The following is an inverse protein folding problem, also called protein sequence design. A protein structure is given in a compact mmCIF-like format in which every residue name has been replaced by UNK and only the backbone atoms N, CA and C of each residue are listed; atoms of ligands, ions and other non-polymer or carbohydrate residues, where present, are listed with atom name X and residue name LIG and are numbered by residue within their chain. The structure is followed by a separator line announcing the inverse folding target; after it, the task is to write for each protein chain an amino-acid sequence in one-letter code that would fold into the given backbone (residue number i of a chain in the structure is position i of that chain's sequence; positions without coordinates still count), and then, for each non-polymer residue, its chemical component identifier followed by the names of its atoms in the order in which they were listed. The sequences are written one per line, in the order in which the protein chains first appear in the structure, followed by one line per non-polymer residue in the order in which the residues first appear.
data_IF_284959544940
#
_entry.id   IF_284959544940
#
_cell.length_a   1.000
_cell.length_b   1.000
_cell.length_c   1.000
_cell.angle_alpha   90.00
_cell.angle_beta   90.00
_cell.angle_gamma   90.00
#
_symmetry.space_group_name_H-M   'P 1'
#
loop_
_entity.id
_entity.type
_entity.pdbx_description
1 polymer ?
#
# COMPACT_ATOMS: atom_id res chain seq x y z
N UNK A 1 -10.06 -10.36 14.50
CA UNK A 1 -9.25 -8.62 13.95
C UNK A 1 -10.46 -7.90 14.30
N UNK A 2 -11.98 -8.08 14.13
CA UNK A 2 -13.25 -7.06 14.21
C UNK A 2 -12.61 -6.95 15.68
N UNK A 3 -12.24 -7.52 16.73
CA UNK A 3 -11.75 -7.26 17.99
C UNK A 3 -10.71 -6.22 18.45
N UNK A 4 -10.15 -6.36 17.68
CA UNK A 4 -8.83 -5.59 17.66
C UNK A 4 -8.98 -4.12 17.00
N UNK A 5 -9.53 -4.00 16.22
CA UNK A 5 -10.26 -3.08 16.05
C UNK A 5 -11.35 -2.13 16.81
N UNK A 6 -12.55 -2.58 17.75
CA UNK A 6 -12.90 -2.34 19.07
C UNK A 6 -12.42 -1.97 20.15
N UNK A 7 -10.29 -2.74 20.30
CA UNK A 7 -9.76 -2.68 21.06
C UNK A 7 -8.84 -1.55 20.65
N UNK A 8 -9.20 -0.94 19.87
CA UNK A 8 -7.77 0.47 18.89
C UNK A 8 -6.54 -0.21 19.62
N UNK A 9 -6.37 -1.23 18.71
CA UNK A 9 -4.78 -2.14 18.79
C UNK A 9 -4.21 -1.65 17.55
N UNK A 10 -4.88 -1.61 16.36
CA UNK A 10 -4.69 -1.41 14.92
C UNK A 10 -4.13 -0.12 14.81
N UNK A 11 -3.04 0.42 14.27
CA UNK A 11 -2.25 2.01 13.90
C UNK A 11 -3.67 2.25 12.72
N UNK A 12 -3.78 0.85 11.92
CA UNK A 12 -5.11 1.59 10.45
C UNK A 12 -5.87 0.19 10.46
N UNK A 13 -6.99 0.68 9.89
CA UNK A 13 -7.34 -0.64 8.85
C UNK A 13 -8.22 -0.05 8.05
N UNK A 14 -8.54 -1.23 7.38
CA UNK A 14 -9.79 -0.69 5.74
C UNK A 14 -10.40 -2.01 5.95
N UNK A 15 -11.39 -2.02 5.17
CA UNK A 15 -12.44 -2.71 4.91
C UNK A 15 -12.30 -2.71 3.22
N UNK A 16 -11.49 -3.51 2.84
CA UNK A 16 -10.77 -3.68 1.88
C UNK A 16 -12.25 -3.77 0.54
N UNK A 17 -12.99 -4.77 1.19
CA UNK A 17 -13.85 -5.30 0.16
C UNK A 17 -14.82 -5.88 1.21
N UNK A 18 -16.33 -6.49 0.91
CA UNK A 18 -16.81 -6.61 2.42
C UNK A 18 -16.87 -7.96 3.03
N UNK A 19 -16.53 -7.33 3.98
CA UNK A 19 -15.52 -8.65 5.26
C UNK A 19 -14.48 -8.86 4.94
N UNK A 20 -13.83 -8.36 4.73
CA UNK A 20 -12.29 -8.67 4.32
C UNK A 20 -11.11 -7.30 4.38
N UNK A 21 -10.78 -7.59 5.82
CA UNK A 21 -10.12 -6.56 6.33
C UNK A 21 -8.35 -6.02 6.73
N UNK A 22 -7.59 -5.31 6.70
CA UNK A 22 -6.21 -5.07 6.32
C UNK A 22 -5.98 -4.05 7.49
N UNK A 23 -4.94 -4.47 8.31
CA UNK A 23 -4.56 -3.07 9.03
C UNK A 23 -3.23 -3.87 9.18
N UNK A 24 -2.29 -2.96 10.39
CA UNK A 24 -1.42 -2.70 11.48
C UNK A 24 -1.52 -2.50 12.93
N UNK A 25 -0.97 -3.82 13.51
CA UNK A 25 -1.03 -3.08 15.34
C UNK A 25 0.00 -2.38 15.53
N UNK A 26 -0.57 -1.37 16.59
CA UNK A 26 0.82 -0.08 16.67
C UNK A 26 1.62 -1.60 17.85
N UNK A 27 1.51 -2.19 18.12
CA UNK A 27 2.45 -3.24 18.89
C UNK A 27 3.87 -3.87 17.60
N UNK A 28 3.58 -4.02 16.97
CA UNK A 28 4.54 -4.46 15.84
C UNK A 28 5.40 -3.14 15.65
N UNK A 29 4.81 -1.71 14.92
CA UNK A 29 5.89 -0.81 15.36
C UNK A 29 6.82 -0.84 16.39
N UNK A 30 6.57 -0.44 18.12
CA UNK A 30 6.94 -0.47 18.57
C UNK A 30 8.17 -1.65 18.30
N UNK A 31 7.85 -3.45 19.07
CA UNK A 31 8.72 -3.94 18.14
C UNK A 31 9.63 -3.59 17.02
N UNK A 32 9.32 -3.67 16.24
CA UNK A 32 10.70 -3.14 14.96
C UNK A 32 11.66 -1.77 15.73
N UNK A 33 10.88 -0.80 15.75
CA UNK A 33 11.16 0.21 16.62
C UNK A 33 12.17 0.36 17.77
N UNK A 34 11.77 -1.01 18.71
CA UNK A 34 12.35 -1.03 19.73
C UNK A 34 13.93 -1.90 19.37
N UNK A 35 14.19 -2.32 17.76
CA UNK A 35 15.08 -3.10 17.27
C UNK A 35 16.00 -1.93 16.29
N UNK A 36 16.05 -0.96 16.25
CA UNK A 36 16.20 0.65 15.55
C UNK A 36 16.42 0.24 14.05
N UNK A 37 15.44 -0.30 13.62
CA UNK A 37 14.87 -0.80 12.58
C UNK A 37 13.97 0.50 11.78
N UNK A 38 13.65 0.57 10.62
CA UNK A 38 12.77 1.51 10.07
C UNK A 38 11.77 0.30 9.65
N UNK A 39 10.43 1.25 9.58
CA UNK A 39 9.11 0.16 9.36
C UNK A 39 8.72 0.52 7.61
N UNK A 40 8.69 -0.37 6.96
CA UNK A 40 8.07 -0.21 5.77
C UNK A 40 6.85 -1.08 5.35
N UNK A 41 5.95 -0.12 5.14
CA UNK A 41 4.32 -0.62 5.32
C UNK A 41 3.85 -1.13 3.52
N UNK A 42 3.11 -2.34 3.43
CA UNK A 42 2.66 -2.73 1.84
C UNK A 42 1.22 -2.95 2.36
N UNK A 43 0.60 -1.72 2.34
CA UNK A 43 -1.07 -1.23 2.97
C UNK A 43 -1.44 -0.61 1.48
N UNK A 44 -2.91 -1.12 1.52
CA UNK A 44 -3.60 -0.49 0.50
C UNK A 44 -3.73 1.17 -0.38
N UNK A 45 -4.47 1.71 -0.24
CA UNK A 45 -4.18 3.15 -0.57
C UNK A 45 -4.92 3.62 0.52
N UNK A 46 -5.66 3.31 0.80
CA UNK A 46 -6.47 4.28 2.27
C UNK A 46 -5.76 4.03 3.43
N UNK A 47 -5.21 3.09 3.43
CA UNK A 47 -3.78 2.48 4.64
C UNK A 47 -2.73 3.09 4.50
N UNK A 48 -2.45 3.68 3.17
CA UNK A 48 -1.14 4.42 3.02
C UNK A 48 -1.80 5.45 3.42
N UNK A 49 -2.83 6.29 2.71
CA UNK A 49 -3.26 7.53 2.85
C UNK A 49 -3.62 7.92 4.47
N UNK A 50 -4.13 6.89 5.42
CA UNK A 50 -4.19 7.52 6.77
C UNK A 50 -3.05 7.22 8.34
N UNK A 51 -1.68 5.97 7.18
CA UNK A 51 -0.28 6.06 8.04
C UNK A 51 -0.22 7.36 7.67
N UNK A 52 0.04 7.68 6.26
CA UNK A 52 0.73 9.18 6.15
C UNK A 52 -0.14 10.60 6.89
N UNK A 53 -1.43 10.75 7.34
CA UNK A 53 -2.17 11.47 7.93
C UNK A 53 -1.27 11.49 9.21
N UNK A 54 -1.05 10.22 9.86
CA UNK A 54 -0.83 9.78 11.23
C UNK A 54 0.77 10.32 11.65
N UNK A 55 1.25 10.11 10.78
CA UNK A 55 3.03 10.11 10.75
C UNK A 55 3.64 11.68 10.38
N UNK A 56 2.89 12.29 9.20
CA UNK A 56 3.00 13.31 8.66
C UNK A 56 4.56 13.25 7.64
N UNK A 57 5.46 14.48 8.54
CA UNK A 57 6.56 14.12 7.84
C UNK A 57 7.76 12.98 8.41
N UNK A 58 6.93 12.49 9.06
CA UNK A 58 7.84 11.20 9.38
C UNK A 58 7.87 10.02 9.12
N UNK A 59 6.86 9.78 7.63
CA UNK A 59 6.95 8.96 7.20
C UNK A 59 7.20 9.50 5.34
N UNK A 60 7.65 8.76 4.50
CA UNK A 60 6.98 9.13 3.16
C UNK A 60 6.12 7.77 2.41
N UNK A 61 5.19 8.64 1.59
CA UNK A 61 4.18 7.84 0.96
C UNK A 61 4.44 7.37 -0.45
N UNK A 62 4.58 6.23 -0.89
CA UNK A 62 5.08 5.74 -2.37
C UNK A 62 4.28 5.23 -3.12
N UNK A 63 3.28 6.10 -4.09
CA UNK A 63 1.93 5.61 -4.63
C UNK A 63 3.15 4.08 -6.08
N UNK A 64 2.60 2.90 -5.93
CA UNK A 64 3.16 1.64 -7.10
C UNK A 64 2.29 2.20 -8.56
N UNK A 65 2.48 2.64 -9.45
CA UNK A 65 1.41 2.70 -10.63
C UNK A 65 2.09 2.07 -11.50
N UNK A 66 0.37 1.42 -12.02
CA UNK A 66 1.07 0.49 -13.28
C UNK A 66 0.96 0.98 -14.57
N UNK A 67 1.35 0.84 -15.55
CA UNK A 67 1.34 1.32 -16.93
C UNK A 67 0.32 1.92 -17.29
N UNK A 68 -0.61 0.77 -17.05
CA UNK A 68 -2.12 0.88 -18.08
C UNK A 68 -3.07 -0.26 -17.07
N UNK A 69 -4.00 0.02 -17.24
CA UNK A 69 -5.28 -0.91 -16.60
C UNK A 69 -4.98 -2.48 -17.68
N UNK A 70 -5.03 -2.05 -18.54
CA UNK A 70 -4.26 -3.08 -19.60
C UNK A 70 -3.62 -4.10 -18.93
N UNK A 71 -2.35 -3.28 -18.77
CA UNK A 71 -1.26 -4.49 -17.89
C UNK A 71 -1.61 -4.88 -16.74
N UNK A 72 -2.07 -4.03 -15.95
CA UNK A 72 -2.80 -4.81 -14.70
C UNK A 72 -3.70 -5.72 -15.13
N UNK A 73 -4.87 -5.90 -15.75
CA UNK A 73 -5.66 -6.99 -16.13
C UNK A 73 -5.05 -8.43 -16.41
N UNK A 74 -3.58 -8.09 -17.32
CA UNK A 74 -2.94 -9.11 -17.76
C UNK A 74 -1.89 -10.21 -16.53
N UNK A 75 -1.56 -9.21 -15.81
CA UNK A 75 -0.53 -9.37 -13.95
C UNK A 75 -1.45 -9.94 -13.86
N UNK A 76 -2.80 -9.72 -13.13
CA UNK A 76 -3.88 -10.28 -12.19
C UNK A 76 -4.18 -11.80 -13.19
N UNK A 77 -4.35 -11.78 -14.32
CA UNK A 77 -4.94 -13.09 -14.96
C UNK A 77 -3.33 -14.20 -15.14
N UNK A 78 -2.32 -13.50 -15.29
CA UNK A 78 -1.30 -14.34 -15.42
C UNK A 78 -0.86 -15.10 -13.92
N UNK A 79 -1.18 -14.19 -12.69
CA UNK A 79 -1.28 -15.08 -11.54
C UNK A 79 -1.51 -16.20 -11.20
N UNK A 80 -2.95 -16.56 -11.97
CA UNK A 80 -3.73 -17.64 -11.91
C UNK A 80 -4.52 -18.42 -10.79
N UNK A 81 -4.41 -16.88 -9.90
CA UNK A 81 -4.73 -17.22 -8.74
C UNK A 81 -6.21 -16.86 -8.42
N UNK A 82 -7.10 -15.94 -9.43
CA UNK A 82 -8.05 -15.53 -9.55
C UNK A 82 -8.85 -15.47 -10.27
N UNK A 83 -10.43 -15.85 -9.75
CA UNK A 83 -11.47 -15.91 -11.00
C UNK A 83 -11.43 -14.30 -11.84
N UNK A 84 -12.00 -14.72 -13.07
CA UNK A 84 -12.93 -13.75 -13.69
C UNK A 84 -13.78 -12.64 -12.83
N UNK A 85 -14.51 -13.22 -12.17
CA UNK A 85 -15.07 -12.06 -11.24
C UNK A 85 -14.13 -11.35 -10.43
N UNK A 86 -13.28 -12.12 -9.28
CA UNK A 86 -12.61 -11.49 -8.65
C UNK A 86 -11.15 -10.69 -9.32
N UNK A 87 -10.85 -11.03 -10.24
CA UNK A 87 -9.89 -9.88 -11.23
C UNK A 87 -10.82 -8.72 -11.78
N UNK A 88 -12.10 -8.51 -12.36
CA UNK A 88 -13.13 -7.57 -12.51
C UNK A 88 -13.20 -6.23 -11.18
N UNK A 89 -13.65 -6.90 -10.08
CA UNK A 89 -13.64 -6.30 -8.82
C UNK A 89 -12.51 -5.75 -8.64
N UNK A 90 -10.66 -6.35 -8.76
CA UNK A 90 -10.19 -5.83 -8.39
C UNK A 90 -9.49 -4.56 -9.58
N UNK A 91 -9.82 -4.98 -10.68
CA UNK A 91 -9.75 -3.77 -11.71
C UNK A 91 -10.51 -2.71 -11.59
N UNK A 92 -11.88 -2.70 -11.05
CA UNK A 92 -12.37 -1.35 -10.90
C UNK A 92 -11.79 -0.60 -9.44
N UNK A 93 -11.40 -1.38 -8.85
CA UNK A 93 -11.21 -1.15 -6.95
C UNK A 93 -9.67 0.15 -7.64
N UNK A 94 -8.94 -0.93 -8.30
CA UNK A 94 -7.95 -0.25 -8.91
C UNK A 94 -7.70 0.79 -9.61
N UNK A 95 -8.79 1.44 -10.17
CA UNK A 95 -9.49 2.46 -11.10
C UNK A 95 -9.84 3.54 -10.06
N UNK A 96 -10.48 3.16 -8.98
CA UNK A 96 -10.52 4.26 -7.88
C UNK A 96 -9.54 4.34 -7.20
N UNK A 97 -8.57 3.41 -6.59
CA UNK A 97 -7.17 3.94 -5.97
C UNK A 97 -6.06 4.62 -6.73
N UNK A 98 -6.07 4.51 -8.33
CA UNK A 98 -5.36 5.00 -8.99
C UNK A 98 -5.45 6.28 -9.12
N UNK A 99 -6.69 7.03 -8.95
CA UNK A 99 -7.71 8.29 -8.35
C UNK A 99 -6.69 8.89 -7.83
N UNK A 100 -6.78 8.51 -6.64
CA UNK A 100 -5.77 8.97 -5.41
C UNK A 100 -4.37 9.78 -5.22
N UNK A 101 -4.01 9.03 -6.34
CA UNK A 101 -2.42 8.93 -6.46
C UNK A 101 -1.90 10.28 -5.99
N UNK A 102 -2.58 10.98 -6.09
CA UNK A 102 -1.83 12.68 -5.88
C UNK A 102 -2.19 13.01 -4.30
N UNK A 103 -2.42 11.93 -3.27
CA UNK A 103 -2.55 12.24 -2.01
C UNK A 103 -0.86 11.36 -1.40
N UNK A 104 -0.38 11.08 -2.33
CA UNK A 104 0.83 10.22 -1.92
C UNK A 104 1.91 11.59 -2.04
N UNK A 105 3.15 11.41 -1.65
CA UNK A 105 4.55 12.20 -2.06
C UNK A 105 4.57 11.90 -2.97
N UNK A 106 4.82 10.62 -3.79
CA UNK A 106 5.59 10.08 -4.81
C UNK A 106 5.00 9.06 -5.33
N UNK A 107 4.81 9.30 -7.13
CA UNK A 107 4.20 8.14 -7.96
C UNK A 107 5.40 7.28 -8.61
N UNK A 108 5.65 6.40 -8.17
CA UNK A 108 6.88 5.08 -8.82
C UNK A 108 6.08 4.66 -10.19
N UNK A 109 6.52 5.06 -11.48
CA UNK A 109 5.51 3.90 -12.43
C UNK A 109 6.53 2.48 -12.62
N UNK A 110 5.44 1.52 -11.96
CA UNK A 110 5.78 0.16 -12.29
C UNK A 110 5.93 -0.42 -13.86
N UNK A 111 6.72 0.26 -14.81
CA UNK A 111 6.53 -0.45 -16.26
C UNK A 111 7.72 -1.50 -16.34
N UNK A 112 8.79 -0.97 -15.78
CA UNK A 112 10.41 -1.86 -15.78
C UNK A 112 10.31 -2.16 -14.62
N UNK A 113 10.26 -3.06 -13.95
CA UNK A 113 10.28 -3.57 -12.55
C UNK A 113 11.93 -3.15 -11.83
N UNK A 114 12.77 -3.57 -12.91
CA UNK A 114 14.14 -2.55 -11.96
C UNK A 114 14.73 -1.15 -11.83
N UNK A 115 14.20 -0.59 -13.12
CA UNK A 115 13.37 0.78 -13.07
C UNK A 115 13.01 1.37 -11.95
N UNK A 116 11.67 0.67 -11.32
CA UNK A 116 10.85 0.75 -10.44
C UNK A 116 11.79 0.95 -9.39
N UNK A 117 12.49 -0.26 -9.38
CA UNK A 117 12.64 -0.36 -7.89
C UNK A 117 13.75 0.40 -7.47
N UNK A 118 14.69 0.67 -8.36
CA UNK A 118 15.86 1.76 -8.57
C UNK A 118 15.25 3.13 -8.05
N UNK A 119 14.28 3.90 -8.48
CA UNK A 119 13.31 4.62 -7.93
C UNK A 119 13.06 4.94 -6.71
N UNK A 120 12.12 3.86 -6.31
CA UNK A 120 12.40 3.43 -4.43
C UNK A 120 12.89 3.58 -4.11
N UNK A 121 14.14 2.87 -4.46
CA UNK A 121 15.41 2.93 -3.58
C UNK A 121 15.96 4.33 -3.22
N UNK A 122 16.08 5.25 -4.66
CA UNK A 122 16.50 6.71 -4.67
C UNK A 122 15.96 7.15 -3.58
N UNK A 123 14.18 7.13 -3.72
CA UNK A 123 13.56 7.87 -2.66
C UNK A 123 14.02 7.77 -1.64
N UNK A 124 13.50 6.36 -0.69
CA UNK A 124 13.27 6.19 0.65
C UNK A 124 15.35 6.47 1.23
N UNK A 125 16.20 6.12 0.71
CA UNK A 125 17.16 6.31 1.00
C UNK A 125 17.55 7.91 0.85
N UNK A 126 17.53 9.30 -0.10
CA UNK A 126 17.03 10.35 0.48
C UNK A 126 15.58 10.52 1.47
N UNK A 127 15.31 9.58 1.68
CA UNK A 127 14.39 10.41 2.82
C UNK A 127 15.08 10.38 4.20
N UNK A 128 15.56 8.81 4.26
CA UNK A 128 16.39 8.46 5.44
C UNK A 128 17.95 9.09 5.85
N UNK A 129 18.21 10.04 5.26
CA UNK A 129 18.88 10.47 5.43
C UNK A 129 18.69 11.84 5.89
#
# INVERSE_FOLDING_TARGET
FKEMIASNNLLEWEEVYPDQYYGTLHSELERIWSEKKHVIFDVDVMGGINIKKHFSSNCISIFIMPPSICALKERLSNRGSDSKTSISKRIKKAEEEISKNKQFDYVVLNDDFSVACNEVLKLVTNFLK
#
